data_IF_028996380082
#
_entry.id   IF_028996380082
#
_cell.length_a   1.000
_cell.length_b   1.000
_cell.length_c   1.000
_cell.angle_alpha   90.00
_cell.angle_beta   90.00
_cell.angle_gamma   90.00
#
_symmetry.space_group_name_H-M   'P 1'
#
loop_
_entity.id
_entity.type
_entity.pdbx_description
1 polymer ?
#
# COMPACT_ATOMS: atom_id res chain seq x y z
N UNK A 1 -11.58 11.11 -12.01
CA UNK A 1 -11.31 10.33 -11.05
C UNK A 1 -10.43 9.54 -10.81
N UNK A 2 -8.82 9.35 -10.97
CA UNK A 2 -8.83 8.11 -10.52
C UNK A 2 -8.84 6.71 -9.75
N UNK A 3 -9.50 5.88 -10.28
CA UNK A 3 -9.59 4.61 -9.50
C UNK A 3 -8.31 4.18 -8.70
N UNK A 4 -8.45 5.02 -7.15
CA UNK A 4 -7.58 4.78 -6.35
C UNK A 4 -7.56 3.09 -6.21
N UNK A 5 -6.97 1.89 -6.85
CA UNK A 5 -7.34 0.80 -6.40
C UNK A 5 -6.14 0.45 -4.99
N UNK A 6 -6.82 -0.07 -4.24
CA UNK A 6 -6.55 -0.64 -3.00
C UNK A 6 -5.42 -1.70 -3.87
N UNK A 7 -4.43 -1.66 -2.07
CA UNK A 7 -3.75 -3.11 -2.42
C UNK A 7 -3.89 -4.20 -2.41
N UNK A 8 -5.07 -4.80 -1.79
CA UNK A 8 -5.96 -5.92 -1.84
C UNK A 8 -6.47 -6.29 -3.31
N UNK A 9 -6.59 -5.12 -3.80
CA UNK A 9 -7.20 -5.37 -5.37
C UNK A 9 -5.93 -5.58 -6.45
N UNK A 10 -5.22 -4.92 -6.02
CA UNK A 10 -3.56 -5.05 -7.00
C UNK A 10 -2.92 -6.00 -6.87
N UNK A 11 -3.26 -6.85 -5.64
CA UNK A 11 -2.19 -8.48 -5.47
C UNK A 11 -3.50 -8.93 -6.18
N UNK A 12 -4.94 -9.15 -5.85
CA UNK A 12 -5.75 -9.87 -6.61
C UNK A 12 -5.73 -9.77 -7.72
N UNK A 13 -5.18 -8.96 -8.84
CA UNK A 13 -5.43 -8.34 -10.23
C UNK A 13 -4.18 -9.04 -10.72
N UNK A 14 -3.19 -9.01 -9.51
CA UNK A 14 -1.87 -9.64 -10.30
C UNK A 14 -2.32 -11.03 -10.46
N UNK A 15 -2.34 -11.67 -9.16
CA UNK A 15 -2.78 -13.14 -9.14
C UNK A 15 -3.86 -14.07 -10.52
N UNK A 16 -5.20 -13.06 -10.71
CA UNK A 16 -5.81 -13.16 -12.04
C UNK A 16 -5.82 -13.22 -13.26
N UNK A 17 -3.89 -12.14 -13.24
CA UNK A 17 -3.30 -12.24 -14.65
C UNK A 17 -2.04 -13.01 -14.20
N UNK A 18 -1.90 -13.86 -13.21
CA UNK A 18 -0.68 -14.45 -13.27
C UNK A 18 0.44 -13.51 -12.83
N UNK A 19 0.94 -12.59 -12.89
CA UNK A 19 1.64 -11.45 -12.77
C UNK A 19 2.02 -11.69 -11.11
N UNK A 20 3.60 -11.63 -10.65
CA UNK A 20 4.45 -11.87 -9.50
C UNK A 20 4.12 -10.64 -9.09
N UNK A 21 3.41 -10.07 -8.21
CA UNK A 21 3.31 -8.70 -7.29
C UNK A 21 4.66 -8.04 -7.01
N UNK A 22 4.97 -7.08 -7.39
CA UNK A 22 6.27 -6.28 -7.62
C UNK A 22 6.24 -5.18 -6.50
N UNK A 23 6.22 -5.57 -4.75
CA UNK A 23 6.44 -4.40 -3.80
C UNK A 23 6.99 -4.30 -3.38
N UNK A 24 7.81 -3.07 -2.55
CA UNK A 24 9.42 -2.92 -2.18
C UNK A 24 8.98 -3.83 -1.07
N UNK A 25 10.77 -3.91 -0.77
CA UNK A 25 11.33 -5.15 0.14
C UNK A 25 10.58 -5.31 1.77
N UNK A 26 10.39 -3.59 2.17
CA UNK A 26 9.53 -3.13 3.07
C UNK A 26 8.31 -3.61 3.94
N UNK A 27 7.55 -3.61 2.54
CA UNK A 27 5.86 -4.39 2.54
C UNK A 27 6.02 -5.69 3.02
N UNK A 28 7.29 -6.32 3.28
CA UNK A 28 7.20 -7.95 3.74
C UNK A 28 7.80 -7.90 5.43
N UNK A 29 8.09 -6.60 5.92
CA UNK A 29 8.27 -6.45 7.05
C UNK A 29 7.57 -6.05 7.68
N UNK A 30 5.87 -5.66 7.21
CA UNK A 30 4.70 -5.49 7.70
C UNK A 30 3.94 -6.10 7.77
N UNK A 31 3.29 -6.98 8.93
CA UNK A 31 2.73 -7.83 9.34
C UNK A 31 1.06 -7.45 9.65
N UNK A 32 0.03 -7.64 9.08
CA UNK A 32 -0.53 -6.95 8.88
C UNK A 32 -2.04 -6.37 10.62
N UNK A 33 -1.67 -7.36 11.15
CA UNK A 33 -2.13 -7.45 12.60
C UNK A 33 -1.08 -7.09 13.26
N UNK A 34 0.22 -6.30 13.51
CA UNK A 34 0.73 -5.92 14.39
C UNK A 34 0.49 -4.42 14.69
N UNK A 35 0.82 -3.75 15.59
CA UNK A 35 0.31 -2.00 15.82
C UNK A 35 2.30 -1.31 15.29
N UNK A 36 2.18 -0.66 14.74
CA UNK A 36 3.31 0.12 14.30
C UNK A 36 3.07 1.46 15.14
N UNK A 37 4.19 2.16 15.92
CA UNK A 37 4.84 3.20 16.39
C UNK A 37 5.84 4.14 15.10
N UNK A 38 5.75 5.62 15.41
CA UNK A 38 6.00 6.26 14.41
C UNK A 38 7.49 6.14 14.33
N UNK A 39 8.30 5.25 15.53
CA UNK A 39 9.63 4.77 15.41
C UNK A 39 9.94 3.60 14.51
N UNK A 40 9.32 2.55 14.95
CA UNK A 40 9.38 1.72 14.03
C UNK A 40 8.77 1.74 12.51
N UNK A 41 7.84 2.76 12.08
CA UNK A 41 7.60 2.84 10.69
C UNK A 41 8.79 3.50 10.13
N UNK A 42 9.86 4.72 11.28
CA UNK A 42 10.61 5.28 10.74
C UNK A 42 11.97 3.98 10.24
N UNK A 43 11.98 2.91 10.77
CA UNK A 43 12.85 2.19 10.98
C UNK A 43 12.98 1.27 9.39
N UNK A 44 11.26 0.82 9.39
CA UNK A 44 10.59 -0.26 8.00
C UNK A 44 11.25 0.97 6.92
N UNK A 45 10.56 1.87 6.81
CA UNK A 45 10.83 2.59 5.30
C UNK A 45 11.84 3.50 4.98
N UNK A 46 12.80 3.51 6.43
CA UNK A 46 13.73 4.22 6.02
C UNK A 46 13.41 6.25 6.18
N UNK A 47 12.84 6.37 7.07
CA UNK A 47 12.12 7.48 6.94
C UNK A 47 12.80 8.12 8.26
N UNK A 48 12.38 9.59 8.79
CA UNK A 48 12.60 10.44 10.18
C UNK A 48 11.26 9.86 11.15
N UNK A 49 11.24 9.90 12.11
CA UNK A 49 10.71 9.77 13.00
C UNK A 49 9.35 10.52 13.07
N UNK A 50 9.99 12.45 12.82
CA UNK A 50 8.72 13.27 12.85
C UNK A 50 7.96 13.20 11.35
N UNK A 51 8.36 12.86 10.27
CA UNK A 51 7.18 12.42 9.27
C UNK A 51 6.96 11.82 9.18
N UNK A 52 6.81 10.60 10.10
CA UNK A 52 5.87 9.58 10.61
C UNK A 52 5.21 10.06 11.45
N UNK A 53 5.76 10.75 12.23
CA UNK A 53 4.45 11.45 13.71
C UNK A 53 3.72 12.31 12.65
N UNK A 54 4.45 13.43 11.53
CA UNK A 54 3.41 14.65 10.81
C UNK A 54 1.97 13.46 9.83
N UNK A 55 2.57 12.51 9.69
CA UNK A 55 1.72 11.13 9.00
C UNK A 55 0.18 11.13 9.52
N UNK A 56 0.20 10.62 11.06
CA UNK A 56 -0.71 11.12 12.30
C UNK A 56 -1.62 11.91 12.56
N UNK A 57 -0.52 13.54 12.44
CA UNK A 57 -1.11 14.83 13.12
C UNK A 57 -1.99 15.05 11.53
N UNK A 58 -1.66 14.98 10.55
CA UNK A 58 -2.80 14.99 9.18
C UNK A 58 -3.44 14.18 9.07
N UNK A 59 -4.29 13.08 9.79
CA UNK A 59 -5.01 12.15 9.47
C UNK A 59 -5.17 11.40 8.32
N UNK A 60 -4.02 11.17 8.04
CA UNK A 60 -3.77 10.29 7.23
C UNK A 60 -3.32 8.81 7.62
N UNK A 61 -2.80 8.37 8.48
CA UNK A 61 -2.67 7.14 9.22
C UNK A 61 -3.87 7.40 10.53
N UNK A 62 -4.78 6.34 10.68
CA UNK A 62 -5.92 6.54 12.23
C UNK A 62 -4.88 5.70 12.91
N UNK A 63 -5.13 6.42 14.07
CA UNK A 63 -5.14 6.00 15.34
C UNK A 63 -5.60 4.70 16.07
N UNK A 64 -5.35 3.55 16.00
CA UNK A 64 -5.88 2.65 16.75
C UNK A 64 -6.41 2.53 18.51
N UNK A 65 -5.02 3.22 19.24
CA UNK A 65 -5.35 3.46 20.39
C UNK A 65 -6.64 4.35 20.67
N UNK A 66 -6.92 3.77 21.57
CA UNK A 66 -8.05 5.13 22.72
C UNK A 66 -6.77 5.80 23.63
N UNK A 67 -5.46 5.19 23.81
CA UNK A 67 -4.73 6.23 24.81
C UNK A 67 -3.77 7.35 24.31
N UNK A 68 -4.81 7.92 22.72
CA UNK A 68 -4.34 8.91 22.00
C UNK A 68 -2.61 8.79 21.68
N UNK A 69 -1.99 7.61 21.48
CA UNK A 69 -0.70 7.18 21.31
C UNK A 69 -0.56 6.95 20.01
N UNK A 70 0.33 7.55 18.95
CA UNK A 70 0.60 6.69 17.37
C UNK A 70 0.78 5.68 17.65
N UNK A 71 -0.16 4.68 16.97
CA UNK A 71 0.21 3.50 16.44
C UNK A 71 -1.19 3.33 15.80
N UNK A 72 -0.78 2.27 14.28
CA UNK A 72 -1.47 2.21 13.43
C UNK A 72 -1.52 0.86 13.25
N UNK A 73 -2.58 0.11 12.62
CA UNK A 73 -1.82 -1.13 11.81
C UNK A 73 -1.49 -1.20 10.85
N UNK A 74 -0.73 -2.93 11.04
CA UNK A 74 0.30 -2.90 9.96
C UNK A 74 -0.51 -3.09 8.32
N UNK A 75 -1.98 -3.17 8.17
CA UNK A 75 -2.46 -3.23 7.40
C UNK A 75 -2.83 -2.23 6.91
N UNK A 76 -3.38 -1.17 7.22
CA UNK A 76 -3.51 0.16 7.11
C UNK A 76 -2.52 0.73 7.18
N UNK A 77 -1.45 0.72 7.55
CA UNK A 77 0.60 1.16 6.92
C UNK A 77 0.09 0.61 5.91
N UNK A 78 0.31 -0.64 5.15
CA UNK A 78 0.48 -0.74 3.85
C UNK A 78 -0.37 -0.11 2.71
N UNK A 79 -1.41 0.24 3.16
CA UNK A 79 -2.84 0.66 2.22
C UNK A 79 -1.94 2.09 2.06
N UNK A 80 -1.60 2.76 2.81
CA UNK A 80 -1.49 4.00 3.15
C UNK A 80 0.00 4.13 2.22
N UNK A 81 0.99 3.28 2.41
CA UNK A 81 2.45 3.50 1.78
C UNK A 81 2.00 2.74 0.07
N UNK A 82 1.40 2.35 -0.13
CA UNK A 82 0.80 1.29 -1.48
C UNK A 82 0.38 3.25 -2.46
N UNK A 83 -0.80 3.85 -1.68
CA UNK A 83 -0.96 5.16 -2.37
C UNK A 83 -0.15 6.06 -2.61
N UNK A 84 1.20 5.81 -2.21
CA UNK A 84 2.36 6.77 -2.52
C UNK A 84 2.80 6.87 -3.90
N UNK A 85 3.02 8.09 -4.67
CA UNK A 85 3.53 8.43 -5.76
C UNK A 85 4.56 7.43 -6.18
N UNK A 86 5.87 7.11 -4.88
CA UNK A 86 6.51 6.94 -4.94
C UNK A 86 7.07 4.81 -5.24
N UNK A 87 4.90 4.60 -5.16
CA UNK A 87 5.19 2.93 -5.09
C UNK A 87 4.45 2.71 -6.48
N UNK A 88 3.10 3.27 -6.40
CA UNK A 88 2.23 3.51 -7.05
C UNK A 88 2.38 3.75 -8.45
N UNK A 89 3.73 4.67 -8.47
CA UNK A 89 4.26 5.44 -10.35
C UNK A 89 5.29 4.28 -10.91
N UNK A 90 5.80 3.46 -10.22
CA UNK A 90 6.64 2.26 -11.07
C UNK A 90 5.71 1.26 -11.17
N UNK A 91 5.18 0.83 -10.48
CA UNK A 91 3.73 -0.02 -11.00
C UNK A 91 2.86 -0.17 -12.06
N UNK A 92 2.32 1.38 -12.11
CA UNK A 92 1.80 1.76 -13.47
C UNK A 92 2.60 2.07 -14.74
N UNK A 93 3.61 2.08 -14.37
CA UNK A 93 4.79 2.19 -15.65
C UNK A 93 5.04 0.34 -16.27
N UNK A 94 4.99 -0.43 -15.06
CA UNK A 94 5.34 -1.85 -15.71
C UNK A 94 4.16 -2.30 -15.69
N UNK A 95 2.70 -2.11 -14.92
CA UNK A 95 1.52 -2.74 -14.92
C UNK A 95 0.54 -2.06 -15.35
N UNK A 96 0.25 -1.34 -16.70
CA UNK A 96 -0.59 -0.14 -16.73
C UNK A 96 -2.28 -0.96 -16.80
N UNK A 97 -2.00 -2.47 -17.35
CA UNK A 97 -3.64 -3.34 -17.26
C UNK A 97 -3.70 -3.83 -16.29
N UNK A 98 -2.96 -3.51 -15.01
CA UNK A 98 -3.63 -3.98 -13.11
C UNK A 98 -4.46 -2.42 -13.27
N UNK A 99 -3.67 -1.46 -13.54
CA UNK A 99 -4.57 -0.34 -12.74
C UNK A 99 -5.61 0.28 -13.86
N UNK A 100 -5.71 0.18 -15.22
CA UNK A 100 -7.03 0.16 -15.97
C UNK A 100 -7.83 -1.06 -15.87
N UNK A 101 -9.53 -0.47 -15.95
CA UNK A 101 -10.36 -1.59 -15.66
C UNK A 101 -10.67 -2.33 -17.02
N UNK A 102 -10.42 -1.10 -18.29
CA UNK A 102 -10.35 -1.88 -19.76
C UNK A 102 -9.78 -2.69 -19.50
N UNK A 103 -8.17 -2.47 -20.12
CA UNK A 103 -7.16 -2.98 -20.29
C UNK A 103 -7.83 -4.49 -19.44
N UNK A 104 -8.14 -4.72 -17.56
CA UNK A 104 -7.82 -5.23 -17.23
C UNK A 104 -8.91 -6.81 -17.71
N UNK A 105 -9.79 -5.86 -18.19
CA UNK A 105 -10.96 -7.26 -18.61
C UNK A 105 -10.88 -7.57 -20.31
N UNK A 106 -10.20 -6.69 -20.52
CA UNK A 106 -10.07 -7.77 -22.43
C UNK A 106 -8.72 -8.31 -21.69
N UNK A 107 -7.60 -8.46 -21.15
CA UNK A 107 -6.41 -9.42 -20.76
C UNK A 107 -7.09 -11.12 -20.17
N UNK A 108 -7.97 -10.45 -18.94
CA UNK A 108 -9.15 -11.53 -18.64
C UNK A 108 -9.80 -12.43 -19.83
N UNK A 109 -10.61 -11.81 -20.43
CA UNK A 109 -10.90 -12.21 -21.67
C UNK A 109 -10.31 -13.43 -22.61
N UNK A 110 -9.09 -12.58 -22.85
CA UNK A 110 -7.97 -13.22 -23.95
C UNK A 110 -7.42 -14.46 -23.29
N UNK A 111 -7.61 -14.66 -21.89
CA UNK A 111 -6.68 -15.62 -20.91
C UNK A 111 -7.77 -17.28 -20.72
N UNK A 112 -9.50 -16.88 -20.73
CA UNK A 112 -10.64 -17.76 -20.89
C UNK A 112 -10.27 -18.41 -22.44
#
# INVERSE_FOLDING_TARGET
MTPSISLEEYLRRCEELGYNPKLPPYFERIVDRNLYSPSIIAAITNISKETARRWFRQNKLTTESASNTYVVSGKKLKEFLFTRPNVINPLKREYPEIFDDDLFCRRKENRM
#
